data_IF_509993712667
#
_entry.id   IF_509993712667
#
_cell.length_a   1.000
_cell.length_b   1.000
_cell.length_c   1.000
_cell.angle_alpha   90.00
_cell.angle_beta   90.00
_cell.angle_gamma   90.00
#
_symmetry.space_group_name_H-M   'P 1'
#
loop_
_entity.id
_entity.type
_entity.pdbx_description
1 polymer ?
#
# COMPACT_ATOMS: atom_id res chain seq x y z
N UNK A 1 -1.05 -5.69 -10.56
CA UNK A 1 -1.60 -5.28 -9.50
C UNK A 1 -0.07 -5.85 -8.52
N UNK A 2 -0.01 -5.32 -7.26
CA UNK A 2 1.13 -5.38 -6.85
C UNK A 2 0.48 -5.52 -5.17
N UNK A 3 0.28 -6.93 -4.55
CA UNK A 3 -0.31 -6.87 -3.14
C UNK A 3 0.55 -6.94 -1.89
N UNK A 4 1.35 -6.18 -0.87
CA UNK A 4 1.73 -6.61 -0.54
C UNK A 4 1.07 -6.99 1.21
N UNK A 5 0.80 -8.17 2.03
CA UNK A 5 -0.26 -8.53 2.61
C UNK A 5 0.44 -9.86 3.45
N UNK A 6 -0.08 -9.52 4.47
CA UNK A 6 0.41 -10.58 5.80
C UNK A 6 -0.80 -11.21 6.62
N UNK A 7 -1.84 -10.77 6.18
CA UNK A 7 -3.19 -11.16 6.74
C UNK A 7 -3.36 -12.72 6.44
N UNK A 8 -3.06 -12.78 5.30
CA UNK A 8 -3.22 -14.27 4.84
C UNK A 8 -2.56 -14.65 3.59
N UNK A 9 -2.34 -16.28 3.45
CA UNK A 9 -0.59 -16.17 2.42
C UNK A 9 -1.28 -16.11 1.25
N UNK A 10 -0.09 -15.76 0.54
CA UNK A 10 -0.33 -15.37 -0.78
C UNK A 10 -1.42 -16.25 -2.03
N UNK A 11 -1.15 -17.54 -1.81
CA UNK A 11 -2.29 -18.36 -2.64
C UNK A 11 -3.63 -18.43 -2.11
N UNK A 12 -4.05 -18.18 -0.78
CA UNK A 12 -5.12 -17.51 -0.36
C UNK A 12 -5.62 -16.48 -1.42
N UNK A 13 -4.73 -15.27 -1.26
CA UNK A 13 -5.28 -13.99 -1.74
C UNK A 13 -5.80 -13.97 -3.05
N UNK A 14 -4.82 -15.07 -3.56
CA UNK A 14 -4.99 -15.08 -4.87
C UNK A 14 -6.30 -16.12 -5.66
N UNK A 15 -6.38 -17.01 -4.81
CA UNK A 15 -7.79 -17.18 -4.91
C UNK A 15 -9.09 -16.67 -4.52
N UNK A 16 -8.38 -15.85 -3.94
CA UNK A 16 -9.96 -14.76 -3.10
C UNK A 16 -10.33 -14.21 -4.85
N UNK A 17 -9.16 -13.31 -5.02
CA UNK A 17 -9.25 -12.57 -6.52
C UNK A 17 -9.90 -13.55 -7.82
N UNK A 18 -9.46 -14.55 -7.44
CA UNK A 18 -10.27 -15.30 -9.03
C UNK A 18 -12.11 -15.68 -8.39
N UNK A 19 -11.61 -15.94 -7.75
CA UNK A 19 -13.82 -16.25 -7.26
C UNK A 19 -14.26 -14.81 -7.01
N UNK A 20 -13.77 -13.98 -7.29
CA UNK A 20 -14.31 -12.42 -7.74
C UNK A 20 -14.66 -12.43 -8.74
N UNK A 21 -14.26 -13.35 -9.56
CA UNK A 21 -13.98 -13.27 -11.13
C UNK A 21 -13.26 -12.57 -12.17
N UNK A 22 -12.07 -12.12 -11.20
CA UNK A 22 -10.98 -11.58 -11.57
C UNK A 22 -9.90 -12.35 -12.17
N UNK A 23 -9.71 -12.67 -13.14
CA UNK A 23 -9.14 -13.79 -14.19
C UNK A 23 -7.42 -12.34 -14.36
N UNK A 24 -6.88 -13.02 -13.49
CA UNK A 24 -5.61 -12.35 -12.94
C UNK A 24 -4.18 -13.61 -13.61
N UNK A 25 -3.88 -13.50 -14.60
CA UNK A 25 -2.20 -14.22 -15.31
C UNK A 25 -1.32 -14.11 -14.19
N UNK A 26 -0.38 -14.51 -13.98
CA UNK A 26 0.31 -14.63 -13.17
C UNK A 26 1.35 -13.99 -13.04
N UNK A 27 1.32 -12.81 -14.07
CA UNK A 27 2.07 -11.61 -14.04
C UNK A 27 1.57 -10.59 -13.77
N UNK A 28 0.13 -10.45 -13.73
CA UNK A 28 -0.87 -9.27 -13.40
C UNK A 28 -1.03 -9.01 -11.87
N UNK A 29 -0.95 -10.11 -11.35
CA UNK A 29 -0.80 -10.20 -9.78
C UNK A 29 0.25 -10.34 -9.45
N UNK A 30 0.93 -10.19 -8.61
CA UNK A 30 2.02 -10.40 -7.68
C UNK A 30 1.46 -9.89 -6.27
N UNK A 31 1.43 -10.98 -5.31
CA UNK A 31 1.27 -11.03 -4.09
C UNK A 31 2.60 -11.09 -3.01
N UNK A 32 2.81 -10.62 -2.34
CA UNK A 32 4.17 -10.40 -1.56
C UNK A 32 3.77 -10.26 0.02
N UNK A 33 4.26 -11.15 1.18
CA UNK A 33 4.08 -10.59 2.71
C UNK A 33 4.75 -9.07 2.47
N UNK A 34 3.97 -8.22 3.45
CA UNK A 34 3.90 -6.93 3.67
C UNK A 34 5.15 -6.66 4.54
N UNK A 35 5.70 -7.57 5.44
CA UNK A 35 6.42 -7.00 6.61
C UNK A 35 7.27 -7.27 6.04
N UNK A 36 8.10 -8.17 5.58
CA UNK A 36 9.36 -8.22 4.46
C UNK A 36 9.36 -7.51 3.35
N UNK A 37 8.80 -6.78 2.97
CA UNK A 37 8.36 -5.99 1.58
C UNK A 37 8.86 -4.25 2.57
N UNK A 38 7.91 -4.10 3.75
CA UNK A 38 8.21 -3.04 4.32
C UNK A 38 9.58 -2.47 5.10
N UNK A 39 10.25 -3.78 5.65
CA UNK A 39 11.19 -3.52 6.60
C UNK A 39 12.31 -4.20 6.01
N UNK A 40 12.71 -3.42 4.93
CA UNK A 40 13.26 -4.31 4.04
C UNK A 40 14.96 -3.15 4.34
N UNK A 41 15.09 -2.41 5.28
CA UNK A 41 16.33 -2.10 5.95
C UNK A 41 17.01 -2.58 7.15
N UNK A 42 17.20 -4.39 7.30
CA UNK A 42 17.65 -4.97 7.91
C UNK A 42 16.67 -5.39 9.42
N UNK A 43 15.40 -5.07 9.17
CA UNK A 43 14.27 -5.65 9.53
C UNK A 43 13.69 -3.80 10.38
N UNK A 44 13.95 -3.10 9.83
CA UNK A 44 13.70 -1.74 9.91
C UNK A 44 12.75 -1.44 8.86
N UNK A 45 11.20 -0.05 9.35
CA UNK A 45 11.16 0.81 8.55
C UNK A 45 12.13 1.69 7.89
N UNK A 46 11.84 2.63 6.73
CA UNK A 46 12.96 3.16 5.90
C UNK A 46 11.73 3.47 5.06
N UNK A 47 11.56 4.96 5.25
CA UNK A 47 10.89 5.94 4.12
C UNK A 47 10.95 5.78 2.84
N UNK A 48 12.41 6.12 2.75
CA UNK A 48 13.20 6.72 1.69
C UNK A 48 13.92 4.81 0.83
N UNK A 49 13.62 3.87 1.74
CA UNK A 49 14.08 2.58 0.97
C UNK A 49 12.54 2.18 0.74
N UNK A 50 11.67 2.62 1.45
CA UNK A 50 10.19 1.66 0.97
C UNK A 50 9.95 2.88 -0.48
N UNK A 51 9.94 4.14 -0.57
CA UNK A 51 9.96 4.61 -2.25
C UNK A 51 10.75 4.07 -3.34
N UNK A 52 12.10 4.10 -2.70
CA UNK A 52 12.67 3.30 -4.14
C UNK A 52 12.28 2.19 -4.50
N UNK A 53 11.82 1.34 -3.55
CA UNK A 53 11.65 0.12 -3.67
C UNK A 53 10.20 0.24 -4.80
N UNK A 54 9.22 0.69 -4.21
CA UNK A 54 7.69 1.53 -4.88
C UNK A 54 8.33 1.94 -6.60
N UNK A 55 9.37 3.11 -6.48
CA UNK A 55 10.21 3.64 -7.51
C UNK A 55 10.73 2.40 -8.87
N UNK A 56 11.02 1.80 -7.90
CA UNK A 56 12.15 0.47 -9.79
C UNK A 56 10.80 -0.44 -9.73
N UNK A 57 9.67 -1.11 -8.54
CA UNK A 57 8.63 -1.78 -8.99
C UNK A 57 7.77 -1.22 -9.88
N UNK A 58 7.40 -0.08 -9.83
CA UNK A 58 6.10 0.30 -10.90
C UNK A 58 7.05 0.48 -12.15
N UNK A 59 8.08 1.56 -11.62
CA UNK A 59 8.76 1.37 -13.09
C UNK A 59 9.54 0.73 -13.67
N UNK A 60 9.55 -0.66 -13.77
CA UNK A 60 10.06 -1.52 -14.43
C UNK A 60 8.07 -2.61 -14.81
N UNK A 61 7.45 -2.14 -13.83
CA UNK A 61 6.19 -3.01 -14.86
C UNK A 61 5.85 -1.67 -15.35
N UNK A 62 5.82 -1.01 -15.86
CA UNK A 62 5.35 0.36 -16.85
C UNK A 62 6.28 0.50 -18.19
N UNK A 63 7.35 -0.44 -17.56
CA UNK A 63 8.78 0.11 -18.94
C UNK A 63 8.68 -1.25 -20.03
N UNK A 64 7.60 -2.19 -19.49
CA UNK A 64 6.99 -3.27 -20.47
C UNK A 64 5.77 -2.72 -20.97
N UNK A 65 5.90 -2.90 -22.31
CA UNK A 65 4.08 -2.64 -23.37
C UNK A 65 3.58 -3.04 -22.43
N UNK A 66 3.58 -4.56 -21.68
CA UNK A 66 2.60 -5.47 -21.00
C UNK A 66 1.22 -4.67 -20.28
N UNK A 67 1.65 -3.73 -19.55
CA UNK A 67 1.15 -2.68 -18.51
C UNK A 67 1.08 -1.27 -18.70
N UNK A 68 -0.22 -0.97 -18.55
CA UNK A 68 -0.46 0.99 -19.28
C UNK A 68 -0.59 1.55 -17.34
N UNK A 69 -1.15 0.94 -16.67
CA UNK A 69 -1.11 1.02 -15.03
C UNK A 69 -1.04 0.27 -14.02
N UNK A 70 -0.38 0.47 -13.13
CA UNK A 70 -0.04 -0.05 -11.49
C UNK A 70 -1.31 -0.10 -10.86
N UNK A 71 -2.05 -0.75 -9.85
CA UNK A 71 -2.26 -0.79 -8.64
C UNK A 71 -1.51 -1.47 -7.34
N UNK A 72 -1.33 -0.34 -6.45
CA UNK A 72 -0.35 -1.23 -5.50
C UNK A 72 -1.06 -1.21 -4.00
N UNK A 73 -1.11 -2.12 -3.48
CA UNK A 73 -2.18 -2.76 -2.18
C UNK A 73 -1.60 -2.76 -1.28
N UNK A 74 -1.39 -2.24 -0.13
CA UNK A 74 -0.52 -2.29 1.55
C UNK A 74 -1.20 -2.50 2.31
N UNK A 75 -0.84 -3.18 3.03
CA UNK A 75 -1.73 -3.96 4.59
C UNK A 75 -0.89 -3.27 5.45
N UNK A 76 -0.98 -2.09 6.17
CA UNK A 76 -0.17 -2.02 7.22
C UNK A 76 -0.09 -2.52 8.80
N UNK A 77 -0.86 -4.10 8.62
CA UNK A 77 -0.42 -4.70 10.08
C UNK A 77 1.02 -4.88 10.60
N UNK A 78 1.63 -4.30 9.40
CA UNK A 78 3.02 -4.77 9.92
C UNK A 78 3.53 -3.70 10.85
N UNK A 79 2.94 -2.86 11.26
CA UNK A 79 3.23 -1.27 11.90
C UNK A 79 2.62 -1.88 13.47
N UNK A 80 1.95 -2.65 13.43
CA UNK A 80 1.21 -3.09 14.91
C UNK A 80 2.46 -4.36 15.60
N UNK A 81 3.19 -4.38 14.77
CA UNK A 81 4.19 -5.79 15.04
C UNK A 81 5.83 -4.80 15.37
N UNK A 82 6.59 -4.09 14.42
CA UNK A 82 7.23 -3.07 14.18
C UNK A 82 7.13 -1.69 14.39
N UNK A 83 6.46 -1.07 15.06
CA UNK A 83 5.67 -0.03 14.95
C UNK A 83 6.90 1.11 14.55
N UNK A 84 6.62 1.94 13.98
CA UNK A 84 8.23 3.11 13.31
C UNK A 84 7.89 3.73 14.15
N UNK A 85 8.70 4.74 13.94
CA UNK A 85 8.51 6.38 15.35
C UNK A 85 7.45 6.89 14.12
N UNK A 86 6.51 8.02 15.28
CA UNK A 86 5.32 7.95 14.42
C UNK A 86 5.71 9.64 13.36
N UNK A 87 6.58 9.52 13.33
CA UNK A 87 6.97 10.77 12.79
C UNK A 87 8.27 10.24 11.03
N UNK A 88 8.31 8.63 11.09
CA UNK A 88 8.72 8.06 10.26
C UNK A 88 7.25 7.57 9.11
N UNK A 89 6.33 7.55 10.10
CA UNK A 89 5.34 6.83 9.32
C UNK A 89 4.54 8.25 8.44
N UNK A 90 4.65 9.20 9.11
CA UNK A 90 4.06 10.50 8.77
C UNK A 90 5.14 10.82 7.47
N UNK A 91 6.48 10.80 7.56
CA UNK A 91 7.09 11.37 6.11
C UNK A 91 6.81 10.14 5.29
N UNK A 92 6.96 9.23 5.36
CA UNK A 92 6.34 8.29 4.57
C UNK A 92 5.06 8.19 4.17
N UNK A 93 3.92 8.89 4.50
CA UNK A 93 2.86 9.23 4.07
C UNK A 93 2.89 10.37 3.09
N UNK A 94 3.56 11.34 3.47
CA UNK A 94 3.70 12.52 2.43
C UNK A 94 4.64 12.14 1.42
N UNK A 95 5.48 11.36 1.74
CA UNK A 95 6.31 11.06 0.70
C UNK A 95 5.68 10.42 -1.25
N UNK A 96 4.83 9.26 -0.13
CA UNK A 96 3.65 8.52 -0.74
C UNK A 96 2.74 9.48 -1.68
N UNK A 97 1.79 10.34 -1.37
CA UNK A 97 1.41 11.50 -1.74
C UNK A 97 2.35 12.45 -3.20
N UNK A 98 2.99 13.02 -2.74
CA UNK A 98 4.20 13.24 -3.76
C UNK A 98 4.97 12.09 -4.83
N UNK A 99 4.65 11.25 -4.35
CA UNK A 99 4.89 10.20 -5.66
C UNK A 99 4.11 9.47 -6.33
N UNK A 100 2.96 9.22 -6.27
CA UNK A 100 1.75 8.97 -6.65
C UNK A 100 1.60 9.29 -7.94
N UNK A 101 1.91 10.81 -8.31
CA UNK A 101 1.23 11.21 -9.46
C UNK A 101 2.34 11.12 -10.46
N UNK A 102 3.72 10.88 -9.71
CA UNK A 102 4.77 10.55 -11.11
C UNK A 102 4.70 9.36 -11.87
N UNK A 103 3.38 8.38 -11.64
CA UNK A 103 3.06 7.03 -12.46
C UNK A 103 2.04 7.10 -12.56
N UNK A 104 1.30 6.04 -13.65
CA UNK A 104 -0.30 6.03 -14.01
C UNK A 104 -0.60 4.89 -12.63
N UNK A 105 -0.79 5.23 -11.18
CA UNK A 105 -0.95 4.24 -10.88
C UNK A 105 -2.23 4.78 -9.75
N UNK A 106 -2.61 3.99 -9.27
CA UNK A 106 -3.66 4.05 -8.10
C UNK A 106 -2.74 3.23 -6.68
N UNK A 107 -2.55 3.67 -5.36
CA UNK A 107 -1.84 3.41 -4.11
C UNK A 107 -3.45 3.00 -3.38
N UNK A 108 -3.45 1.98 -2.44
CA UNK A 108 -4.43 1.92 -1.36
C UNK A 108 -3.58 0.83 0.01
N UNK A 109 -3.37 1.93 0.69
CA UNK A 109 -3.11 1.36 2.35
C UNK A 109 -4.47 0.73 3.13
N UNK A 110 -3.96 0.34 3.59
CA UNK A 110 -5.59 -0.83 4.06
C UNK A 110 -5.15 -1.00 5.67
N UNK A 111 -6.23 -0.41 6.41
CA UNK A 111 -5.71 -0.19 7.37
C UNK A 111 -6.95 -1.52 8.39
N UNK A 112 -6.71 -2.45 9.48
CA UNK A 112 -7.85 -2.93 9.70
C UNK A 112 -8.66 -2.80 10.96
N UNK A 113 -10.23 -1.65 10.83
CA UNK A 113 -10.14 -1.34 12.31
C UNK A 113 -10.59 -2.37 13.45
N UNK A 114 -10.33 -3.16 13.40
CA UNK A 114 -10.88 -3.92 14.16
C UNK A 114 -9.27 -4.33 15.17
N UNK A 115 -8.09 -4.11 14.35
CA UNK A 115 -6.47 -4.23 14.89
C UNK A 115 -6.14 -2.62 15.43
N UNK A 116 -6.69 -1.65 14.63
CA UNK A 116 -5.87 -0.20 14.95
C UNK A 116 -6.71 0.48 15.63
N UNK A 117 -6.14 1.01 16.63
CA UNK A 117 -6.54 1.98 17.71
C UNK A 117 -7.06 3.03 16.68
N UNK A 118 -8.07 4.14 17.45
CA UNK A 118 -9.33 5.33 17.11
C UNK A 118 -8.19 6.31 16.67
N UNK A 119 -6.77 6.30 17.76
CA UNK A 119 -5.73 7.82 17.45
C UNK A 119 -4.81 7.03 15.86
N UNK A 120 -4.49 6.22 16.04
CA UNK A 120 -3.95 5.78 14.69
C UNK A 120 -4.72 5.87 13.21
N UNK A 121 -5.93 5.73 13.63
CA UNK A 121 -6.80 5.58 12.07
C UNK A 121 -6.90 7.08 11.65
N UNK A 122 -6.98 8.37 13.05
CA UNK A 122 -7.38 9.39 12.73
C UNK A 122 -5.91 10.06 12.10
N UNK A 123 -5.16 9.85 12.54
CA UNK A 123 -3.66 9.83 11.90
C UNK A 123 -3.78 9.88 10.32
N UNK A 124 -3.60 8.15 10.16
CA UNK A 124 -3.63 7.61 9.03
C UNK A 124 -5.29 8.84 8.04
N UNK A 125 -6.31 9.11 8.24
CA UNK A 125 -6.81 9.95 7.91
C UNK A 125 -6.12 11.00 7.64
N UNK A 126 -5.49 11.63 8.08
CA UNK A 126 -5.25 12.91 8.21
C UNK A 126 -3.64 12.81 6.86
N UNK A 127 -3.58 12.14 6.72
CA UNK A 127 -2.56 11.68 5.52
C UNK A 127 -3.17 11.67 4.21
N UNK A 128 -4.04 11.17 4.14
CA UNK A 128 -4.79 10.61 2.84
C UNK A 128 -5.83 10.92 2.01
N UNK A 129 -5.82 11.67 1.03
CA UNK A 129 -6.71 12.50 0.10
C UNK A 129 -8.13 11.87 -0.28
N UNK A 130 -7.92 10.66 -0.22
CA UNK A 130 -8.93 9.57 -0.43
C UNK A 130 -9.28 8.68 0.26
N UNK A 131 -10.70 8.51 1.00
CA UNK A 131 -10.77 7.08 1.90
C UNK A 131 -11.73 6.22 1.20
N UNK A 132 -11.70 4.91 1.33
CA UNK A 132 -12.47 3.99 0.47
C UNK A 132 -13.33 2.96 2.16
N UNK A 133 -14.32 3.56 2.33
CA UNK A 133 -14.76 3.43 3.36
C UNK A 133 -15.63 2.19 2.83
N UNK A 134 -15.84 0.90 3.29
CA UNK A 134 -16.68 -0.21 2.54
C UNK A 134 -16.58 -0.49 0.56
N UNK A 135 -17.44 0.07 0.47
CA UNK A 135 -17.28 0.01 -1.35
C UNK A 135 -17.67 1.41 -1.59
N UNK A 136 -17.79 2.81 -0.74
CA UNK A 136 -17.71 3.80 -0.90
C UNK A 136 -16.48 5.12 -0.90
N UNK A 137 -15.74 5.30 -2.11
CA UNK A 137 -14.81 6.50 -2.36
C UNK A 137 -15.21 7.92 -1.94
N UNK A 138 -14.78 8.69 -1.37
CA UNK A 138 -14.51 9.62 -0.33
C UNK A 138 -13.49 10.57 -0.59
N UNK A 139 -13.80 12.00 -1.30
CA UNK A 139 -12.65 12.62 -0.94
C UNK A 139 -12.54 13.16 0.34
N UNK A 140 -10.94 13.06 0.88
CA UNK A 140 -11.55 13.75 2.12
C UNK A 140 -10.80 15.19 2.46
N UNK A 141 -11.64 15.88 3.19
CA UNK A 141 -11.60 17.03 2.91
C UNK A 141 -10.35 18.00 4.37
N UNK A 142 -10.49 16.50 5.44
CA UNK A 142 -9.27 17.28 6.29
C UNK A 142 -7.73 16.04 5.87
N UNK A 143 -7.47 15.72 4.57
CA UNK A 143 -6.12 15.54 4.12
C UNK A 143 -5.39 16.89 4.37
N UNK A 144 -4.29 16.97 5.30
CA UNK A 144 -3.32 17.81 5.59
C UNK A 144 -2.23 18.09 4.61
N UNK A 145 -1.86 16.65 4.09
CA UNK A 145 -0.67 16.43 3.53
C UNK A 145 -1.14 16.73 2.01
N UNK A 146 -0.05 17.80 1.14
CA UNK A 146 -0.42 17.93 -0.24
C UNK A 146 0.66 17.28 -0.58
#
# INVERSE_FOLDING_TARGET
>A
CICLIDSAEPHVVRRQVEDEGVAAASDQLVVEPAGPAYLRNGGRFSPDIMIEYLDETIGAALATDAFRFVRTVGEMSWVLREPPASEELFTYEAAINRFAPRYPQALLCMYDLRRFGGGMLVDAMTTHPKLLIGNLLVQNPWCMVA
#
